data_IF_062035359691
#
_entry.id   IF_062035359691
#
_cell.length_a   1.000
_cell.length_b   1.000
_cell.length_c   1.000
_cell.angle_alpha   90.00
_cell.angle_beta   90.00
_cell.angle_gamma   90.00
#
_symmetry.space_group_name_H-M   'P 1'
#
loop_
_entity.id
_entity.type
_entity.pdbx_description
1 polymer ?
#
# COMPACT_ATOMS: atom_id res chain seq x y z
N UNK A 1 15.60 10.05 5.57
CA UNK A 1 14.80 11.30 5.55
C UNK A 1 13.84 11.05 6.56
N UNK A 2 13.15 12.75 6.45
CA UNK A 2 12.45 12.63 7.14
C UNK A 2 10.80 13.32 7.01
N UNK A 3 9.73 12.98 7.32
CA UNK A 3 8.61 13.51 6.58
C UNK A 3 7.29 13.99 7.64
N UNK A 4 7.89 13.68 8.48
CA UNK A 4 6.61 14.35 9.80
C UNK A 4 7.44 15.77 9.96
N UNK A 5 6.97 16.33 10.75
CA UNK A 5 7.26 17.77 11.49
C UNK A 5 6.63 17.93 12.89
N UNK A 6 7.39 17.07 13.89
CA UNK A 6 6.53 16.83 14.81
C UNK A 6 5.96 15.71 15.17
N UNK A 7 5.01 15.94 16.25
CA UNK A 7 3.42 14.96 16.60
C UNK A 7 2.25 15.24 15.70
N UNK A 8 2.37 16.26 15.45
CA UNK A 8 1.16 17.28 14.92
C UNK A 8 1.10 17.45 13.21
N UNK A 9 2.42 17.77 12.64
CA UNK A 9 2.06 17.79 11.27
C UNK A 9 2.46 17.40 10.74
N UNK A 10 2.90 17.18 9.19
CA UNK A 10 3.51 16.66 8.07
C UNK A 10 4.34 17.44 7.92
N UNK A 11 6.18 17.38 7.44
CA UNK A 11 7.04 18.07 6.84
C UNK A 11 6.49 19.16 5.64
N UNK A 12 6.93 20.43 5.37
CA UNK A 12 6.27 20.81 4.48
C UNK A 12 6.08 20.36 2.77
N UNK A 13 5.51 20.29 1.69
CA UNK A 13 5.85 19.93 0.98
C UNK A 13 5.74 18.56 0.53
N UNK A 14 5.11 18.05 1.85
CA UNK A 14 4.73 16.21 1.70
C UNK A 14 3.62 15.98 2.36
N UNK A 15 2.99 14.69 1.70
CA UNK A 15 1.61 14.56 2.25
C UNK A 15 1.39 12.73 2.37
N UNK A 16 0.98 12.57 3.42
CA UNK A 16 1.10 10.94 3.69
C UNK A 16 0.20 9.99 3.47
N UNK A 17 -0.12 9.16 2.95
CA UNK A 17 -1.16 8.54 2.40
C UNK A 17 -1.27 7.15 3.23
N UNK A 18 -1.62 6.88 3.83
CA UNK A 18 -1.39 5.45 5.27
C UNK A 18 -2.84 4.77 4.78
N UNK A 19 -2.24 3.05 4.12
CA UNK A 19 -3.55 2.68 4.06
C UNK A 19 -4.85 2.63 5.27
N UNK A 20 -5.99 2.69 5.40
CA UNK A 20 -7.04 3.05 6.21
C UNK A 20 -7.77 1.66 6.86
N UNK A 21 -8.24 0.93 5.83
CA UNK A 21 -8.70 -0.27 5.61
C UNK A 21 -8.12 -1.27 5.06
N UNK A 22 -8.45 -2.61 4.83
CA UNK A 22 -8.69 -3.87 3.73
C UNK A 22 -9.69 -3.50 3.53
N UNK A 23 -10.11 -2.80 1.95
CA UNK A 23 -11.41 -2.95 1.32
C UNK A 23 -11.78 -4.52 0.62
N UNK A 24 -10.90 -5.11 -0.07
CA UNK A 24 -10.74 -6.28 -0.42
C UNK A 24 -9.78 -7.32 -0.54
N UNK A 25 -10.04 -8.81 -0.29
CA UNK A 25 -9.26 -9.69 -0.07
C UNK A 25 -8.55 -10.80 -1.37
N UNK A 26 -8.02 -11.03 -2.20
CA UNK A 26 -7.56 -11.85 -3.13
C UNK A 26 -6.61 -12.25 -3.02
N UNK A 27 -6.85 -13.88 -2.62
CA UNK A 27 -6.33 -15.37 -2.34
C UNK A 27 -5.35 -15.65 -3.89
N UNK A 28 -4.22 -15.84 -3.62
CA UNK A 28 -3.71 -16.64 -4.89
C UNK A 28 -2.97 -18.07 -4.02
N UNK A 29 -2.51 -18.81 -5.05
CA UNK A 29 -1.89 -19.93 -4.20
C UNK A 29 -0.24 -19.63 -3.46
N UNK A 30 0.06 -19.11 -3.74
CA UNK A 30 1.62 -18.28 -3.28
C UNK A 30 1.58 -16.98 -2.42
N UNK A 31 0.24 -16.53 -2.34
CA UNK A 31 0.33 -14.95 -2.10
C UNK A 31 -1.32 -14.42 -1.62
N UNK A 32 -1.15 -13.37 -0.45
CA UNK A 32 -2.13 -12.97 -0.63
C UNK A 32 -2.19 -11.11 -1.07
N UNK A 33 -3.36 -10.93 -1.97
CA UNK A 33 -2.78 -9.31 -2.58
C UNK A 33 -4.11 -8.72 -1.32
N UNK A 34 -4.40 -7.74 -0.81
CA UNK A 34 -4.96 -6.58 -0.13
C UNK A 34 -5.12 -5.61 -1.31
N UNK A 35 -6.43 -4.71 -1.34
CA UNK A 35 -6.65 -3.68 -2.13
C UNK A 35 -6.88 -2.64 -0.57
N UNK A 36 -5.92 -2.18 -0.24
CA UNK A 36 -6.14 -0.63 1.11
C UNK A 36 -5.86 0.45 0.49
N UNK A 37 -7.55 1.07 0.43
CA UNK A 37 -7.31 2.62 0.68
C UNK A 37 -7.13 3.16 1.29
N UNK A 38 -6.44 4.59 1.09
CA UNK A 38 -6.21 5.84 1.88
C UNK A 38 -6.85 6.53 2.80
N UNK A 39 -8.04 5.85 2.47
CA UNK A 39 -9.60 6.57 3.25
C UNK A 39 -10.69 5.23 3.73
N UNK A 40 -11.26 5.46 4.57
CA UNK A 40 -12.07 4.98 4.75
C UNK A 40 -13.16 4.76 3.68
N UNK A 41 -13.69 3.46 3.20
CA UNK A 41 -15.05 3.21 2.50
C UNK A 41 -16.46 2.95 3.05
N UNK A 42 -16.97 4.07 3.20
CA UNK A 42 -18.39 3.99 3.97
C UNK A 42 -19.41 4.20 3.00
N UNK A 43 -19.61 4.26 1.87
CA UNK A 43 -20.22 4.00 0.56
C UNK A 43 -19.70 3.63 -0.86
N UNK A 44 -20.47 3.76 -1.54
CA UNK A 44 -20.05 3.00 -2.99
C UNK A 44 -19.73 4.42 -3.73
N UNK A 45 -20.03 5.62 -3.38
CA UNK A 45 -18.83 6.55 -3.98
C UNK A 45 -17.72 6.94 -3.94
N UNK A 46 -17.29 6.62 -2.39
CA UNK A 46 -15.83 6.45 -1.98
C UNK A 46 -14.89 5.89 -2.34
N UNK A 47 -15.44 4.87 -3.09
CA UNK A 47 -14.77 3.99 -4.33
C UNK A 47 -14.29 4.37 -5.47
N UNK A 48 -13.90 5.59 -5.93
CA UNK A 48 -14.19 6.42 -7.11
C UNK A 48 -13.19 7.57 -7.26
N UNK A 49 -12.72 7.59 -5.64
CA UNK A 49 -11.18 8.52 -5.45
C UNK A 49 -10.32 8.12 -4.72
N UNK A 50 -9.19 8.72 -4.48
CA UNK A 50 -8.05 8.82 -3.59
C UNK A 50 -6.91 7.72 -4.00
N UNK A 51 -6.09 8.14 -3.29
CA UNK A 51 -4.79 6.54 -3.85
C UNK A 51 -5.03 5.14 -3.16
N UNK A 52 -4.88 4.13 -3.71
CA UNK A 52 -5.65 2.57 -3.34
C UNK A 52 -3.77 2.22 -3.45
N UNK A 53 -3.71 1.10 -2.01
CA UNK A 53 -2.38 0.74 -2.08
C UNK A 53 -2.71 -0.44 -2.32
N UNK A 54 -2.15 -1.30 -3.10
CA UNK A 54 -1.79 -3.00 -3.55
C UNK A 54 -0.67 -3.44 -2.04
N UNK A 55 -1.18 -4.19 -1.47
CA UNK A 55 -0.17 -5.13 -0.64
C UNK A 55 -0.28 -6.65 -1.17
N UNK A 56 0.78 -7.28 -1.26
CA UNK A 56 1.46 -8.08 -1.80
C UNK A 56 2.03 -8.94 -0.03
N UNK A 57 1.45 -10.31 0.06
CA UNK A 57 2.09 -10.73 1.11
C UNK A 57 2.27 -12.54 0.45
N UNK A 58 3.57 -12.96 0.75
CA UNK A 58 4.07 -14.10 0.14
C UNK A 58 5.19 -14.52 1.31
N UNK A 59 5.34 -16.08 1.60
CA UNK A 59 6.57 -16.45 2.29
C UNK A 59 7.11 -17.26 1.31
N UNK A 60 8.22 -16.84 0.70
CA UNK A 60 9.47 -16.93 0.06
C UNK A 60 10.27 -18.42 0.66
N UNK A 61 10.20 -18.78 1.95
CA UNK A 61 10.61 -19.35 3.12
C UNK A 61 10.11 -19.57 4.28
N UNK A 62 10.56 -20.73 5.11
CA UNK A 62 9.52 -20.85 6.71
C UNK A 62 9.89 -19.75 7.72
N UNK A 63 8.81 -19.06 8.25
CA UNK A 63 9.04 -17.91 8.90
C UNK A 63 9.46 -16.71 8.32
N UNK A 64 9.19 -16.80 7.13
CA UNK A 64 9.68 -15.21 6.89
C UNK A 64 8.43 -14.67 6.08
N UNK A 65 8.26 -14.04 6.37
CA UNK A 65 6.94 -12.63 5.48
C UNK A 65 7.64 -12.06 4.48
N UNK A 66 7.15 -12.25 3.63
CA UNK A 66 7.74 -10.69 2.58
C UNK A 66 6.30 -10.37 2.29
N UNK A 67 5.94 -8.64 2.50
CA UNK A 67 5.21 -7.95 2.32
C UNK A 67 5.84 -6.60 1.32
N UNK A 68 5.36 -6.51 0.22
CA UNK A 68 5.12 -5.23 -1.02
C UNK A 68 4.30 -4.23 -0.48
N UNK A 69 4.63 -2.77 -0.82
CA UNK A 69 3.06 -1.88 -1.09
C UNK A 69 3.38 -1.26 -1.76
N UNK A 70 2.63 -1.25 -3.35
CA UNK A 70 3.08 -0.24 -4.85
C UNK A 70 2.12 0.25 -4.73
N UNK A 71 2.43 1.52 -5.02
CA UNK A 71 1.09 2.71 -5.31
C UNK A 71 0.81 2.53 -6.94
N UNK A 72 1.97 2.91 -7.72
CA UNK A 72 1.79 2.93 -9.00
C UNK A 72 2.47 1.43 -9.63
N UNK A 73 1.32 0.09 -10.22
CA UNK A 73 2.13 -1.03 -10.81
C UNK A 73 2.93 -0.31 -12.07
N UNK A 74 2.57 0.80 -12.94
CA UNK A 74 3.34 0.93 -14.32
C UNK A 74 4.58 1.50 -14.27
N UNK A 75 4.97 1.93 -13.34
CA UNK A 75 6.37 2.57 -13.14
C UNK A 75 7.54 0.94 -13.67
N UNK A 76 8.28 1.77 -14.71
CA UNK A 76 9.26 0.85 -15.48
C UNK A 76 10.64 0.52 -14.60
N UNK A 77 10.56 -0.48 -13.92
CA UNK A 77 11.95 -0.98 -13.23
C UNK A 77 12.82 -0.43 -13.77
N UNK A 78 13.54 -0.34 -13.25
CA UNK A 78 15.06 0.26 -13.40
C UNK A 78 16.50 -0.87 -12.72
N UNK A 79 15.88 -1.61 -12.31
CA UNK A 79 16.69 -2.33 -11.20
C UNK A 79 17.30 -3.98 -11.81
N UNK A 80 18.71 -3.92 -12.09
CA UNK A 80 19.32 -5.22 -12.47
C UNK A 80 18.50 -6.26 -11.83
N UNK A 81 17.40 -6.11 -11.31
CA UNK A 81 16.83 -7.52 -10.70
C UNK A 81 17.53 -8.95 -10.47
N UNK A 82 17.65 -8.77 -8.89
CA UNK A 82 18.23 -10.23 -8.80
C UNK A 82 16.92 -10.75 -7.34
#
# INVERSE_FOLDING_TARGET
MKFSNGCWMQKEGTEVFSPAQVYYTKQEDSQLILCAPTHKIAHRGDTLGGPNLTLRISAPMPEMLRIRCDHYLGVKDKGTGI
#
